data_IF_009692236952
#
_entry.id   IF_009692236952
#
_cell.length_a   1.000
_cell.length_b   1.000
_cell.length_c   1.000
_cell.angle_alpha   90.00
_cell.angle_beta   90.00
_cell.angle_gamma   90.00
#
_symmetry.space_group_name_H-M   'P 1'
#
loop_
_entity.id
_entity.type
_entity.pdbx_description
1 polymer ?
#
# COMPACT_ATOMS: atom_id res chain seq x y z
N UNK A 1 35.82 -37.36 -11.30
CA UNK A 1 34.99 -38.18 -12.47
C UNK A 1 33.38 -37.99 -11.63
N UNK A 2 32.32 -37.20 -11.31
CA UNK A 2 30.79 -37.03 -11.18
C UNK A 2 30.37 -36.52 -12.13
N UNK A 3 29.10 -37.68 -12.26
CA UNK A 3 28.38 -37.39 -13.33
C UNK A 3 27.40 -36.25 -13.08
N UNK A 4 27.09 -35.35 -13.85
CA UNK A 4 25.92 -34.52 -14.34
C UNK A 4 24.77 -35.65 -13.85
N UNK A 5 23.49 -35.30 -13.08
CA UNK A 5 21.93 -35.94 -14.07
C UNK A 5 21.56 -34.48 -14.09
N UNK A 6 21.09 -34.41 -15.43
CA UNK A 6 20.24 -33.24 -16.05
C UNK A 6 18.54 -34.40 -15.56
N UNK A 7 18.00 -33.49 -15.23
CA UNK A 7 16.23 -33.78 -14.79
C UNK A 7 15.79 -33.34 -15.71
N UNK A 8 14.89 -33.85 -16.69
CA UNK A 8 14.05 -33.27 -17.89
C UNK A 8 12.94 -32.84 -16.91
N UNK A 9 12.38 -31.92 -16.43
CA UNK A 9 11.13 -31.78 -16.09
C UNK A 9 9.93 -31.05 -17.12
N UNK A 10 9.54 -32.08 -16.77
CA UNK A 10 7.99 -32.52 -18.31
C UNK A 10 7.24 -31.24 -17.81
N UNK A 11 6.97 -30.08 -18.51
CA UNK A 11 5.94 -29.44 -18.07
C UNK A 11 4.63 -29.66 -18.62
N UNK A 12 3.68 -29.64 -17.50
CA UNK A 12 2.46 -30.15 -17.81
C UNK A 12 1.65 -28.94 -18.09
N UNK A 13 1.24 -28.75 -19.22
CA UNK A 13 0.21 -27.45 -19.57
C UNK A 13 -1.20 -28.02 -19.31
N UNK A 14 -1.23 -27.36 -18.08
CA UNK A 14 -2.60 -27.58 -17.49
C UNK A 14 -3.68 -26.94 -18.71
N UNK A 15 -4.29 -27.37 -19.50
CA UNK A 15 -5.42 -26.98 -20.28
C UNK A 15 -6.15 -26.11 -19.44
N UNK A 16 -6.09 -25.21 -18.83
CA UNK A 16 -7.60 -25.04 -17.85
C UNK A 16 -9.07 -24.95 -19.42
N UNK A 17 -10.19 -26.04 -19.14
CA UNK A 17 -11.16 -25.86 -19.44
C UNK A 17 -11.94 -24.81 -19.41
N UNK A 18 -12.48 -24.06 -20.44
CA UNK A 18 -13.26 -23.21 -20.55
C UNK A 18 -15.18 -23.18 -19.78
N UNK A 19 -15.43 -23.35 -18.38
CA UNK A 19 -16.49 -23.53 -17.99
C UNK A 19 -18.02 -22.63 -18.47
N UNK A 20 -18.98 -23.57 -18.96
CA UNK A 20 -20.10 -22.89 -19.11
C UNK A 20 -21.03 -23.09 -17.99
N UNK A 21 -22.47 -22.92 -18.31
CA UNK A 21 -23.77 -23.15 -17.38
C UNK A 21 -24.83 -23.70 -18.65
N UNK A 22 -25.38 -24.99 -18.55
CA UNK A 22 -26.24 -25.80 -19.53
C UNK A 22 -27.62 -25.70 -18.32
N UNK A 23 -28.50 -24.75 -18.86
CA UNK A 23 -29.54 -24.54 -18.18
C UNK A 23 -30.64 -25.16 -19.19
N UNK A 24 -30.68 -26.32 -19.91
CA UNK A 24 -31.55 -27.03 -20.63
C UNK A 24 -31.95 -28.66 -20.18
N UNK A 25 -31.58 -29.15 -18.59
CA UNK A 25 -31.49 -29.93 -18.13
C UNK A 25 -33.38 -30.34 -17.44
N UNK A 26 -33.63 -31.62 -17.22
CA UNK A 26 -35.29 -31.43 -16.75
C UNK A 26 -35.41 -31.16 -15.54
N UNK A 27 -34.42 -31.44 -14.49
CA UNK A 27 -34.75 -31.27 -13.21
C UNK A 27 -33.49 -30.04 -12.74
N UNK A 28 -33.52 -28.63 -13.13
CA UNK A 28 -33.23 -27.78 -12.47
C UNK A 28 -33.89 -27.29 -11.13
N UNK A 29 -33.08 -26.50 -10.26
CA UNK A 29 -33.55 -26.08 -9.14
C UNK A 29 -33.52 -24.68 -9.58
N UNK A 30 -35.26 -24.77 -9.64
CA UNK A 30 -36.24 -23.32 -9.94
C UNK A 30 -36.42 -22.86 -8.52
N UNK A 31 -36.27 -21.40 -7.75
CA UNK A 31 -36.80 -20.66 -7.49
C UNK A 31 -37.42 -19.07 -7.69
N UNK A 32 -39.14 -19.27 -7.26
CA UNK A 32 -39.95 -18.21 -8.22
C UNK A 32 -40.28 -17.36 -6.94
N UNK A 33 -39.94 -15.86 -7.60
CA UNK A 33 -40.28 -14.64 -6.76
C UNK A 33 -41.25 -13.73 -7.26
N UNK A 34 -41.91 -13.25 -6.27
CA UNK A 34 -43.02 -12.58 -7.00
C UNK A 34 -42.36 -11.29 -7.79
N UNK A 35 -42.04 -10.22 -8.87
CA UNK A 35 -41.84 -9.38 -9.02
C UNK A 35 -42.64 -7.55 -8.27
N UNK A 36 -43.95 -8.14 -7.92
CA UNK A 36 -44.80 -6.98 -7.26
C UNK A 36 -44.16 -6.84 -5.96
N UNK A 37 -44.50 -8.12 -5.36
CA UNK A 37 -44.73 -8.17 -3.81
C UNK A 37 -43.35 -8.47 -3.06
N UNK A 38 -42.69 -7.18 -2.09
CA UNK A 38 -41.74 -7.27 -1.02
C UNK A 38 -41.45 -8.28 -0.57
N UNK A 39 -40.15 -8.83 -0.53
CA UNK A 39 -40.02 -10.30 0.57
C UNK A 39 -40.19 -10.10 2.06
N UNK A 40 -40.75 -10.68 2.58
CA UNK A 40 -41.30 -10.49 4.02
C UNK A 40 -39.92 -10.39 4.74
N UNK A 41 -39.66 -9.38 5.49
CA UNK A 41 -39.12 -9.78 6.45
C UNK A 41 -39.05 -9.95 8.01
N UNK A 42 -38.87 -11.45 8.00
CA UNK A 42 -39.39 -11.98 8.74
C UNK A 42 -37.88 -12.54 9.85
N UNK A 43 -37.77 -11.74 11.31
CA UNK A 43 -36.84 -11.63 12.29
C UNK A 43 -37.48 -12.77 13.02
N UNK A 44 -36.70 -14.46 12.39
CA UNK A 44 -36.38 -15.20 13.54
C UNK A 44 -35.77 -14.56 15.25
N UNK A 45 -36.18 -14.57 15.95
CA UNK A 45 -35.28 -14.24 17.24
C UNK A 45 -33.85 -15.08 17.14
N UNK A 46 -33.11 -14.63 16.76
CA UNK A 46 -31.88 -15.47 17.34
C UNK A 46 -31.55 -15.60 18.15
N UNK A 47 -31.09 -15.97 18.88
CA UNK A 47 -30.26 -16.24 20.09
C UNK A 47 -28.69 -15.90 20.02
N UNK A 48 -28.50 -14.72 20.61
CA UNK A 48 -27.42 -14.70 20.94
C UNK A 48 -26.36 -14.78 21.71
N UNK A 49 -25.13 -15.04 21.53
CA UNK A 49 -24.35 -15.07 22.81
C UNK A 49 -23.16 -13.73 22.70
N UNK A 50 -22.92 -13.77 24.37
CA UNK A 50 -22.07 -12.37 24.84
C UNK A 50 -21.09 -12.94 25.39
N UNK A 51 -19.93 -12.74 25.00
CA UNK A 51 -18.43 -13.12 25.76
C UNK A 51 -17.34 -12.09 25.54
N UNK A 52 -16.92 -11.49 27.10
CA UNK A 52 -16.43 -9.99 27.34
C UNK A 52 -14.77 -11.05 26.89
N UNK A 53 -13.82 -10.34 25.72
CA UNK A 53 -13.05 -10.56 25.48
C UNK A 53 -12.15 -9.16 25.26
N UNK A 54 -10.60 -10.15 25.99
CA UNK A 54 -9.58 -9.12 25.44
C UNK A 54 -9.39 -8.31 24.35
N UNK A 55 -9.00 -7.53 24.04
CA UNK A 55 -8.33 -7.32 22.69
C UNK A 55 -7.48 -6.45 22.63
N UNK A 56 -6.91 -6.05 21.31
CA UNK A 56 -6.04 -5.00 20.81
C UNK A 56 -6.75 -4.37 19.91
N UNK A 57 -7.34 -3.33 19.59
CA UNK A 57 -7.76 -2.56 18.24
C UNK A 57 -6.36 -1.94 17.51
N UNK A 58 -6.44 -2.35 15.91
CA UNK A 58 -4.93 -2.06 15.41
C UNK A 58 -5.32 -1.18 14.12
N UNK A 59 -4.80 -0.16 13.71
CA UNK A 59 -5.11 0.73 12.43
C UNK A 59 -3.88 0.36 12.10
N UNK A 60 -3.81 0.04 10.84
CA UNK A 60 -2.44 0.46 9.47
C UNK A 60 -2.09 1.80 9.36
N UNK A 61 -1.20 2.17 9.70
CA UNK A 61 -0.05 3.59 9.69
C UNK A 61 0.69 3.50 8.37
N UNK A 62 -0.26 5.03 7.90
CA UNK A 62 0.82 5.32 6.75
C UNK A 62 1.83 6.16 6.90
N UNK A 63 1.70 6.84 8.31
CA UNK A 63 3.08 7.33 8.57
C UNK A 63 3.60 7.06 9.67
N UNK A 64 4.88 6.88 9.85
CA UNK A 64 5.04 7.34 11.47
C UNK A 64 6.11 8.31 11.80
N UNK A 65 6.33 8.91 13.59
CA UNK A 65 7.14 10.17 13.50
C UNK A 65 8.40 9.87 14.14
N UNK A 66 9.89 9.77 13.74
CA UNK A 66 11.19 10.00 14.21
C UNK A 66 11.42 11.31 14.60
N UNK A 67 12.65 11.04 15.72
CA UNK A 67 13.43 12.26 16.06
C UNK A 67 14.65 12.46 14.75
N UNK A 68 14.74 13.34 14.68
CA UNK A 68 15.77 13.96 13.86
C UNK A 68 17.14 14.61 14.65
N UNK A 69 17.72 14.71 13.93
CA UNK A 69 19.05 15.44 14.39
C UNK A 69 19.75 15.86 13.24
N UNK A 70 20.07 16.91 12.88
CA UNK A 70 20.78 18.02 12.05
C UNK A 70 21.85 18.74 12.56
N UNK A 71 23.12 18.37 11.65
CA UNK A 71 24.67 19.13 12.20
C UNK A 71 24.97 19.61 10.51
N UNK A 72 25.35 21.15 11.05
CA UNK A 72 25.89 21.86 9.58
C UNK A 72 27.25 22.60 10.35
N UNK A 73 28.24 22.70 9.96
CA UNK A 73 29.61 23.37 9.63
C UNK A 73 29.78 24.06 8.75
N UNK A 74 29.94 24.90 8.40
CA UNK A 74 30.39 25.48 7.46
C UNK A 74 31.62 26.43 8.00
N UNK A 75 32.63 26.14 7.31
CA UNK A 75 33.88 27.22 6.89
C UNK A 75 34.38 28.36 5.93
N UNK A 76 34.26 29.09 6.61
CA UNK A 76 34.73 30.33 5.80
C UNK A 76 36.38 30.39 6.06
N UNK A 77 37.21 30.06 4.82
CA UNK A 77 38.42 30.38 5.62
C UNK A 77 39.02 31.17 4.05
N UNK A 78 39.81 31.69 4.90
CA UNK A 78 41.29 32.72 4.15
C UNK A 78 42.38 32.22 4.64
N UNK A 79 43.49 32.41 3.48
CA UNK A 79 45.06 32.10 3.76
C UNK A 79 45.65 32.99 3.40
N UNK A 80 46.68 33.31 4.18
CA UNK A 80 47.60 34.77 3.98
C UNK A 80 49.17 33.80 4.45
N UNK A 81 50.26 34.72 2.82
CA UNK A 81 51.45 33.96 3.32
C UNK A 81 51.84 35.28 4.20
N UNK A 82 53.05 34.39 5.45
CA UNK A 82 53.26 35.69 6.62
C UNK A 82 55.25 35.80 5.99
N UNK A 83 55.75 36.63 5.38
CA UNK A 83 56.97 37.59 5.01
C UNK A 83 57.29 37.60 6.57
N UNK A 84 58.76 37.77 6.01
CA UNK A 84 59.92 37.96 7.15
C UNK A 84 59.78 38.79 8.09
N UNK A 85 58.86 40.07 7.88
CA UNK A 85 58.60 41.33 8.43
C UNK A 85 57.10 41.66 9.15
N UNK A 86 56.42 39.84 9.24
CA UNK A 86 54.83 40.21 9.09
C UNK A 86 54.23 40.55 8.14
N UNK A 87 54.51 40.94 7.27
CA UNK A 87 53.55 40.69 6.13
C UNK A 87 53.28 39.99 5.90
N UNK A 88 51.46 40.58 5.46
CA UNK A 88 50.73 39.55 4.83
C UNK A 88 50.69 39.59 3.41
N UNK A 89 50.45 38.83 2.76
CA UNK A 89 49.95 38.29 1.15
C UNK A 89 49.31 37.82 0.53
N UNK A 90 48.01 37.96 -0.38
CA UNK A 90 47.55 36.87 -0.81
C UNK A 90 48.13 35.61 -1.33
N UNK A 91 47.34 34.59 -1.46
CA UNK A 91 47.95 33.00 -2.07
C UNK A 91 46.87 32.58 -2.98
N UNK A 92 47.20 31.66 -3.91
CA UNK A 92 46.62 31.35 -5.14
C UNK A 92 45.72 30.30 -3.96
N UNK A 93 44.42 29.92 -4.53
CA UNK A 93 43.46 29.59 -3.78
C UNK A 93 42.92 29.98 -2.11
N UNK A 94 43.79 31.03 -2.04
CA UNK A 94 43.68 31.17 -0.69
C UNK A 94 42.54 31.13 -0.06
N UNK A 95 41.53 31.44 -0.37
CA UNK A 95 39.93 32.08 0.03
C UNK A 95 38.68 30.89 -0.58
N UNK A 96 38.44 30.23 0.47
CA UNK A 96 37.07 28.78 0.40
C UNK A 96 35.98 29.18 1.56
N UNK A 97 35.16 28.65 1.13
CA UNK A 97 33.77 28.16 1.78
C UNK A 97 32.98 27.13 1.14
N UNK A 98 33.25 26.49 2.20
CA UNK A 98 32.82 24.81 2.48
C UNK A 98 31.68 24.38 3.53
N UNK A 99 31.21 22.98 3.54
CA UNK A 99 30.58 22.29 4.23
C UNK A 99 31.24 21.41 5.05
N UNK A 100 32.18 21.28 6.50
CA UNK A 100 33.05 20.46 6.75
C UNK A 100 31.73 18.90 7.07
N UNK A 101 32.24 17.93 6.59
CA UNK A 101 31.44 16.47 6.73
C UNK A 101 31.61 15.74 7.87
N UNK A 102 30.36 16.05 8.79
CA UNK A 102 30.32 15.26 10.07
C UNK A 102 29.23 14.12 10.21
N UNK A 103 30.68 13.45 10.41
CA UNK A 103 29.72 11.99 10.76
C UNK A 103 28.63 11.92 12.14
N UNK A 104 28.05 10.65 11.51
CA UNK A 104 26.69 10.62 12.63
C UNK A 104 27.82 10.71 13.97
N UNK A 105 28.48 10.19 14.72
CA UNK A 105 28.95 9.90 15.72
C UNK A 105 29.18 11.58 16.35
N UNK A 106 30.08 12.33 15.85
CA UNK A 106 30.38 13.74 15.85
C UNK A 106 29.74 14.63 15.84
N UNK A 107 28.68 14.39 15.38
CA UNK A 107 27.00 15.03 15.27
C UNK A 107 26.28 14.78 16.75
N UNK A 108 25.86 13.36 16.95
CA UNK A 108 25.01 13.12 17.90
C UNK A 108 26.22 13.45 19.50
N UNK A 109 27.53 13.66 19.64
CA UNK A 109 28.95 13.74 20.59
C UNK A 109 28.27 15.92 20.49
N UNK A 110 28.24 16.07 19.73
CA UNK A 110 28.20 17.83 19.13
C UNK A 110 26.64 18.22 20.20
N UNK A 111 25.84 17.57 19.79
CA UNK A 111 24.20 17.69 20.39
C UNK A 111 24.27 17.61 21.70
N UNK A 112 25.43 16.46 22.62
CA UNK A 112 25.03 16.40 23.72
C UNK A 112 26.19 16.85 24.80
N UNK A 113 27.22 17.18 23.83
CA UNK A 113 28.27 17.99 24.61
C UNK A 113 28.11 19.26 24.26
N UNK A 114 27.52 19.78 23.66
CA UNK A 114 27.95 21.00 22.67
C UNK A 114 29.04 21.89 22.59
N UNK A 115 30.01 20.61 22.05
CA UNK A 115 31.18 20.78 22.02
C UNK A 115 32.20 20.49 20.77
N UNK A 116 32.85 20.50 19.66
CA UNK A 116 33.66 19.80 18.96
C UNK A 116 34.97 20.45 18.16
N UNK A 117 36.11 19.61 17.65
CA UNK A 117 37.08 20.04 17.52
C UNK A 117 37.27 20.11 15.87
N UNK A 118 37.25 21.49 15.70
CA UNK A 118 37.94 21.66 14.29
C UNK A 118 39.16 21.25 13.99
N UNK A 119 40.09 21.17 14.48
CA UNK A 119 41.80 20.65 14.25
C UNK A 119 41.92 20.58 15.23
N UNK A 120 43.38 19.55 15.67
CA UNK A 120 43.70 19.25 16.60
C UNK A 120 43.97 20.10 17.85
N UNK A 121 43.85 21.38 17.74
CA UNK A 121 44.16 22.39 18.72
C UNK A 121 42.92 23.64 19.13
N UNK A 122 41.94 23.59 17.60
CA UNK A 122 40.94 24.19 17.39
C UNK A 122 39.32 23.46 18.36
N UNK A 123 39.31 24.02 19.66
CA UNK A 123 38.10 23.44 20.34
C UNK A 123 37.01 24.38 20.64
N UNK A 124 35.79 23.89 20.07
CA UNK A 124 34.66 25.00 20.09
C UNK A 124 33.76 24.49 21.35
N UNK A 125 33.75 25.13 21.92
CA UNK A 125 32.69 25.21 23.51
C UNK A 125 31.19 25.95 23.52
N UNK A 126 30.42 25.56 24.40
CA UNK A 126 29.19 26.40 24.51
C UNK A 126 28.10 26.63 23.27
N UNK A 127 28.32 25.48 22.25
CA UNK A 127 26.84 25.53 21.48
C UNK A 127 25.68 25.00 21.83
N UNK A 128 25.08 25.36 21.66
CA UNK A 128 23.44 25.13 22.03
C UNK A 128 22.51 24.36 21.05
N UNK A 129 22.06 23.20 21.37
CA UNK A 129 21.20 22.47 20.76
C UNK A 129 20.39 23.61 19.93
N UNK A 130 19.65 23.39 18.80
CA UNK A 130 18.64 24.38 18.16
C UNK A 130 18.89 25.67 18.17
N UNK A 131 20.90 26.16 18.27
CA UNK A 131 20.74 26.95 17.62
C UNK A 131 22.00 27.45 16.49
N UNK A 132 22.29 28.59 15.76
CA UNK A 132 23.56 28.78 14.99
C UNK A 132 24.09 30.10 15.82
N UNK A 133 25.52 29.07 16.12
CA UNK A 133 26.92 30.14 16.71
C UNK A 133 27.82 29.93 15.51
N UNK A 134 28.33 31.29 15.83
CA UNK A 134 29.76 31.66 14.82
C UNK A 134 30.88 32.03 15.80
N UNK A 135 32.35 31.51 15.00
CA UNK A 135 33.03 31.46 15.87
C UNK A 135 34.43 31.62 14.70
N UNK A 136 35.64 33.01 15.26
CA UNK A 136 36.24 32.93 14.28
C UNK A 136 37.48 31.91 15.14
N UNK A 137 38.30 31.65 14.34
CA UNK A 137 39.94 30.61 14.70
C UNK A 137 40.37 30.58 13.67
N UNK A 138 41.80 30.52 14.30
CA UNK A 138 42.84 30.29 13.18
C UNK A 138 43.76 29.12 13.04
N UNK A 139 43.11 28.60 12.23
CA UNK A 139 43.38 27.11 11.72
C UNK A 139 44.68 26.73 11.77
N UNK A 140 45.25 27.64 11.05
CA UNK A 140 46.97 27.54 11.21
C UNK A 140 48.07 28.59 11.06
N UNK A 141 48.98 28.41 11.55
CA UNK A 141 50.36 29.80 11.64
C UNK A 141 49.50 30.23 13.73
N UNK A 142 49.96 31.75 13.40
CA UNK A 142 49.68 32.23 15.09
C UNK A 142 49.87 34.28 14.35
N UNK A 143 48.78 34.45 14.94
CA UNK A 143 48.67 36.30 14.78
C UNK A 143 48.63 36.90 15.95
N UNK A 144 49.61 37.40 16.32
CA UNK A 144 49.80 37.90 17.62
C UNK A 144 48.87 39.69 17.71
N UNK A 145 48.41 40.02 18.74
CA UNK A 145 47.72 40.93 18.97
C UNK A 145 48.15 42.38 18.47
N UNK A 146 49.65 42.47 18.42
CA UNK A 146 50.75 43.19 17.85
C UNK A 146 50.51 43.48 16.46
N UNK A 147 49.84 42.58 15.59
CA UNK A 147 49.66 42.29 13.73
C UNK A 147 51.45 41.76 13.91
N UNK A 148 52.10 41.05 14.44
CA UNK A 148 52.65 39.87 14.51
C UNK A 148 52.18 38.58 13.65
N UNK A 149 52.59 37.99 12.64
CA UNK A 149 52.54 36.93 12.09
C UNK A 149 53.52 35.96 12.04
N UNK A 150 53.47 34.69 12.43
CA UNK A 150 54.29 33.27 12.34
C UNK A 150 53.71 32.22 11.17
N UNK A 151 53.85 32.09 10.31
CA UNK A 151 53.62 31.53 9.24
C UNK A 151 53.35 30.07 9.62
N UNK A 152 52.88 28.93 8.76
CA UNK A 152 53.33 27.66 9.07
C UNK A 152 52.59 26.87 7.92
N UNK A 153 52.65 25.58 7.81
CA UNK A 153 52.15 24.80 6.90
C UNK A 153 50.57 24.27 7.04
N UNK A 154 50.17 24.48 5.99
CA UNK A 154 48.25 24.19 5.76
C UNK A 154 48.13 23.39 4.64
N UNK A 155 47.22 22.47 4.52
CA UNK A 155 46.41 21.36 3.45
C UNK A 155 45.16 20.92 3.38
N UNK A 156 44.40 21.22 3.26
CA UNK A 156 43.24 20.90 2.90
C UNK A 156 42.65 20.46 1.20
N UNK A 157 41.90 19.76 1.19
CA UNK A 157 41.58 19.03 -0.30
C UNK A 157 41.68 20.11 -1.36
N UNK A 158 41.71 21.83 -1.55
CA UNK A 158 42.33 22.01 -2.17
C UNK A 158 43.60 23.10 -2.88
N UNK A 159 44.60 22.19 -1.56
CA UNK A 159 45.95 22.42 -2.03
C UNK A 159 46.55 22.71 -0.44
N UNK A 160 47.60 23.12 -1.00
CA UNK A 160 48.96 23.13 0.30
C UNK A 160 49.55 24.41 0.13
N UNK A 161 49.84 24.65 1.41
CA UNK A 161 50.52 26.27 1.38
C UNK A 161 51.61 26.00 2.38
N UNK A 162 52.83 26.83 1.91
CA UNK A 162 53.99 26.76 3.28
C UNK A 162 53.75 28.06 3.83
N UNK A 163 54.35 28.20 5.09
CA UNK A 163 54.46 29.66 5.61
C UNK A 163 53.66 30.66 5.58
N UNK A 164 51.97 30.26 5.85
CA UNK A 164 50.78 30.66 5.87
C UNK A 164 50.31 30.60 6.89
N UNK A 165 48.93 32.05 7.07
CA UNK A 165 48.60 32.22 8.25
C UNK A 165 46.99 31.60 7.97
N UNK A 166 46.40 31.09 8.54
CA UNK A 166 44.93 30.64 8.61
C UNK A 166 44.01 31.18 9.00
N UNK A 167 43.51 32.16 8.67
CA UNK A 167 41.76 32.75 9.37
C UNK A 167 40.73 32.14 8.92
N UNK A 168 40.11 31.63 9.75
CA UNK A 168 37.95 30.55 9.57
C UNK A 168 37.16 31.55 10.37
N UNK A 169 36.17 31.65 9.78
CA UNK A 169 34.76 31.37 10.28
C UNK A 169 34.37 30.42 10.04
N UNK A 170 34.02 29.95 11.48
CA UNK A 170 33.11 28.97 11.56
C UNK A 170 31.94 28.91 12.47
N UNK A 171 30.56 28.89 10.94
CA UNK A 171 29.40 28.73 11.43
C UNK A 171 28.86 27.14 11.59
N UNK A 172 27.84 27.21 13.06
CA UNK A 172 27.48 26.01 13.38
C UNK A 172 25.91 26.44 13.74
N UNK A 173 25.53 25.25 12.85
CA UNK A 173 23.97 25.51 12.96
C UNK A 173 23.55 23.54 13.50
N UNK A 174 22.89 23.50 14.64
CA UNK A 174 22.10 22.35 15.19
C UNK A 174 21.03 22.39 15.42
N UNK A 175 20.02 21.38 14.83
CA UNK A 175 18.95 21.71 14.80
C UNK A 175 18.33 19.63 15.18
N UNK A 176 17.70 19.77 16.43
CA UNK A 176 16.65 18.26 16.34
C UNK A 176 15.14 18.91 16.57
N UNK A 177 14.61 17.85 15.72
CA UNK A 177 12.89 17.61 15.70
C UNK A 177 12.43 16.28 15.05
N UNK A 178 11.35 16.09 14.97
CA UNK A 178 10.26 15.00 14.80
C UNK A 178 10.07 15.30 13.84
N UNK A 179 10.06 14.28 12.70
CA UNK A 179 9.69 14.09 11.22
C UNK A 179 8.75 13.49 10.76
N UNK A 180 7.91 13.50 9.74
CA UNK A 180 7.83 12.08 9.19
C UNK A 180 7.74 11.07 8.19
N UNK A 181 7.19 9.96 8.75
CA UNK A 181 8.19 8.80 8.01
C UNK A 181 6.90 8.15 7.39
N UNK A 182 6.91 7.95 5.66
CA UNK A 182 6.29 7.06 5.02
C UNK A 182 6.20 5.35 4.87
N UNK A 183 5.84 4.95 6.13
CA UNK A 183 5.60 3.53 5.83
C UNK A 183 5.62 3.09 4.82
N UNK A 184 4.80 3.04 3.77
CA UNK A 184 4.18 2.31 2.35
C UNK A 184 6.13 2.83 1.43
N UNK A 185 6.17 3.73 1.37
CA UNK A 185 7.46 4.19 0.43
C UNK A 185 8.83 4.26 0.74
N UNK A 186 9.43 3.83 2.17
CA UNK A 186 10.73 3.63 3.26
C UNK A 186 10.96 5.37 2.62
N UNK A 187 10.08 6.13 3.16
CA UNK A 187 10.62 7.92 2.97
C UNK A 187 10.64 8.20 4.28
N UNK A 188 11.32 9.06 4.66
CA UNK A 188 11.50 10.42 5.79
C UNK A 188 11.13 11.72 4.64
N UNK A 189 10.50 12.55 5.10
CA UNK A 189 9.86 13.41 5.30
C UNK A 189 10.43 14.64 6.27
N UNK A 190 12.00 15.51 5.27
CA UNK A 190 12.73 16.58 6.23
C UNK A 190 11.24 18.35 6.39
N UNK A 191 11.77 18.87 7.16
CA UNK A 191 11.16 19.96 7.23
C UNK A 191 11.35 21.18 6.09
N UNK A 192 12.60 20.93 5.22
CA UNK A 192 13.12 21.16 3.68
C UNK A 192 12.19 21.24 3.11
N UNK A 193 11.07 19.69 3.40
CA UNK A 193 10.56 19.02 2.33
C UNK A 193 11.50 18.22 1.66
N UNK A 194 12.83 17.79 1.64
CA UNK A 194 13.49 16.92 0.97
C UNK A 194 13.40 15.60 1.89
N UNK A 195 12.86 15.02 0.49
CA UNK A 195 12.77 13.50 0.70
C UNK A 195 13.65 12.46 0.59
N UNK A 196 14.01 11.38 1.62
CA UNK A 196 15.09 10.91 1.96
C UNK A 196 14.79 9.30 2.24
N UNK A 197 15.58 8.03 1.63
CA UNK A 197 15.50 7.04 1.97
C UNK A 197 14.84 6.63 3.82
N UNK A 198 14.07 6.40 4.26
CA UNK A 198 14.25 5.93 6.17
C UNK A 198 14.97 5.08 6.24
N UNK A 199 14.81 3.98 5.88
CA UNK A 199 15.77 3.05 5.76
C UNK A 199 18.05 3.31 5.71
N UNK A 200 18.25 4.47 5.59
CA UNK A 200 19.59 4.69 4.82
C UNK A 200 19.91 5.48 6.68
N UNK A 201 19.30 5.39 7.49
CA UNK A 201 19.28 6.13 8.82
C UNK A 201 20.16 7.63 8.81
N UNK A 202 20.32 8.11 7.51
CA UNK A 202 21.14 9.53 7.61
C UNK A 202 21.17 10.43 6.19
N UNK A 203 21.14 11.28 5.73
CA UNK A 203 20.34 12.17 4.64
C UNK A 203 21.28 13.28 4.74
N UNK A 204 21.75 13.87 3.35
CA UNK A 204 22.56 15.33 3.37
C UNK A 204 21.24 16.08 2.94
N UNK A 205 20.83 17.32 4.35
CA UNK A 205 19.89 18.36 3.73
C UNK A 205 20.31 19.21 2.97
N UNK A 206 19.92 19.20 1.70
CA UNK A 206 20.55 20.76 0.97
C UNK A 206 20.86 22.04 1.25
N UNK A 207 19.47 22.28 2.81
CA UNK A 207 19.52 23.45 3.43
C UNK A 207 19.95 23.47 4.96
N UNK A 208 19.78 22.09 5.80
CA UNK A 208 20.07 21.90 6.88
C UNK A 208 21.48 21.06 7.24
N UNK A 209 21.80 20.53 6.15
CA UNK A 209 23.56 20.35 6.27
C UNK A 209 23.13 18.22 6.66
N UNK A 210 23.92 17.87 7.12
CA UNK A 210 24.00 16.35 7.79
C UNK A 210 22.99 16.05 8.65
N UNK A 211 22.14 14.93 8.67
CA UNK A 211 20.80 14.69 8.97
C UNK A 211 20.86 13.44 9.69
N UNK A 212 20.71 13.15 10.52
CA UNK A 212 20.65 11.59 11.03
C UNK A 212 18.93 11.41 12.23
N UNK A 213 18.84 9.83 11.80
CA UNK A 213 17.76 9.04 12.82
C UNK A 213 17.89 7.97 12.98
N UNK A 214 16.91 7.40 13.61
CA UNK A 214 17.37 5.97 14.36
C UNK A 214 16.14 5.12 13.03
N UNK A 215 16.49 4.16 12.47
CA UNK A 215 15.84 3.15 11.41
C UNK A 215 15.41 2.13 12.24
N UNK A 216 14.14 2.08 11.39
CA UNK A 216 13.59 0.67 12.48
C UNK A 216 14.20 -1.09 12.09
N UNK A 217 14.61 -1.76 13.09
CA UNK A 217 15.05 -2.72 12.99
C UNK A 217 14.30 -3.80 11.87
N UNK A 218 14.96 -4.53 11.29
CA UNK A 218 14.33 -5.21 9.77
C UNK A 218 13.83 -6.11 10.44
N UNK A 219 12.18 -5.97 10.05
CA UNK A 219 11.17 -6.89 10.60
C UNK A 219 10.28 -7.14 9.61
N UNK A 220 10.35 -8.38 9.37
CA UNK A 220 9.52 -9.12 8.01
C UNK A 220 8.07 -8.99 8.01
N UNK A 221 7.17 -8.75 9.67
CA UNK A 221 6.11 -8.74 9.99
C UNK A 221 5.74 -7.27 10.03
N UNK A 222 6.46 -6.16 10.05
CA UNK A 222 5.71 -4.84 9.72
C UNK A 222 5.37 -4.78 10.73
N UNK A 223 5.79 -4.69 12.07
CA UNK A 223 4.61 -4.43 13.24
C UNK A 223 5.16 -2.72 13.34
N UNK A 224 5.93 -1.69 12.45
CA UNK A 224 5.75 -0.80 12.58
C UNK A 224 4.91 -0.05 12.15
N UNK A 225 4.04 -1.35 11.30
CA UNK A 225 2.38 -0.64 10.07
C UNK A 225 1.20 -0.32 10.58
N UNK A 226 1.32 -0.62 12.16
CA UNK A 226 0.52 -1.10 12.63
C UNK A 226 -0.06 0.19 14.25
N UNK A 227 -0.87 0.87 14.25
CA UNK A 227 -0.79 1.74 15.51
C UNK A 227 -1.81 0.85 16.55
N UNK A 228 -1.55 0.86 17.85
CA UNK A 228 -3.31 0.87 18.95
C UNK A 228 -3.34 1.40 19.00
N UNK A 229 -5.26 1.19 18.53
CA UNK A 229 -6.33 1.81 18.78
C UNK A 229 -6.55 2.34 20.18
N UNK A 230 -7.07 0.67 20.51
CA UNK A 230 -7.54 0.47 22.01
C UNK A 230 -6.70 -0.53 22.69
N UNK A 231 -6.49 -0.69 23.67
CA UNK A 231 -6.55 -2.31 24.34
C UNK A 231 -6.80 -2.27 25.61
N UNK A 232 -8.31 -3.39 25.85
CA UNK A 232 -8.57 -4.03 26.71
C UNK A 232 -9.41 -4.74 26.46
N UNK A 233 -10.57 -4.31 27.57
CA UNK A 233 -11.75 -5.51 27.13
C UNK A 233 -12.84 -5.18 26.20
N UNK A 234 -13.41 -5.73 25.42
CA UNK A 234 -15.14 -5.54 24.56
C UNK A 234 -15.35 -7.34 24.82
N UNK A 235 -16.71 -6.64 24.41
CA UNK A 235 -17.50 -7.70 24.58
C UNK A 235 -17.80 -7.94 23.04
N UNK A 236 -17.43 -9.66 22.98
CA UNK A 236 -17.11 -10.27 21.53
C UNK A 236 -19.00 -11.13 21.42
N UNK A 237 -19.65 -10.37 20.25
CA UNK A 237 -20.88 -10.63 20.29
C UNK A 237 -21.14 -11.87 19.22
N UNK A 238 -21.67 -12.99 19.59
CA UNK A 238 -21.75 -14.70 18.35
C UNK A 238 -23.09 -14.72 18.52
N UNK A 239 -23.28 -14.41 17.19
CA UNK A 239 -25.13 -14.57 16.37
C UNK A 239 -24.63 -16.68 16.57
N UNK A 240 -25.92 -17.35 16.85
CA UNK A 240 -25.87 -18.39 16.56
C UNK A 240 -25.93 -18.99 15.05
N UNK A 241 -26.81 -18.05 14.60
CA UNK A 241 -27.21 -18.74 13.08
C UNK A 241 -26.16 -18.05 12.47
N UNK A 242 -25.13 -18.80 11.62
CA UNK A 242 -23.86 -18.51 10.63
C UNK A 242 -23.80 -17.33 9.98
N UNK A 243 -24.57 -16.63 9.44
CA UNK A 243 -25.24 -15.68 8.58
C UNK A 243 -24.95 -14.80 8.89
N UNK A 244 -24.64 -14.38 9.93
CA UNK A 244 -24.22 -12.88 10.70
C UNK A 244 -23.32 -12.80 11.27
N UNK A 245 -22.28 -11.54 10.97
CA UNK A 245 -20.84 -11.60 11.19
C UNK A 245 -20.81 -11.34 13.02
N UNK A 246 -19.43 -11.80 13.54
CA UNK A 246 -19.24 -11.77 14.82
C UNK A 246 -18.78 -10.08 14.77
N UNK A 247 -19.69 -9.32 16.00
CA UNK A 247 -19.08 -8.33 16.44
C UNK A 247 -18.51 -8.09 17.49
N UNK A 248 -17.76 -7.19 17.69
CA UNK A 248 -16.80 -6.97 18.44
C UNK A 248 -16.79 -5.45 19.28
N UNK A 249 -17.67 -4.97 20.17
CA UNK A 249 -18.01 -3.62 21.02
C UNK A 249 -17.46 -3.15 22.65
N UNK A 250 -17.26 -2.28 22.32
CA UNK A 250 -16.80 -1.64 23.73
C UNK A 250 -17.22 -0.45 23.82
N UNK A 251 -17.41 0.21 25.62
CA UNK A 251 -17.54 1.44 25.87
C UNK A 251 -16.82 1.32 26.82
N UNK A 252 -15.90 2.60 27.36
CA UNK A 252 -14.82 2.79 28.05
C UNK A 252 -14.16 3.90 28.32
N UNK A 253 -14.66 5.06 29.15
CA UNK A 253 -14.68 6.13 28.94
C UNK A 253 -15.52 6.89 27.81
N UNK A 254 -14.34 8.09 27.21
CA UNK A 254 -14.88 8.50 25.79
C UNK A 254 -14.82 7.33 24.15
N UNK A 255 -14.43 6.09 25.06
CA UNK A 255 -14.21 5.47 23.41
C UNK A 255 -15.75 4.46 23.68
N UNK A 256 -15.97 4.49 22.55
CA UNK A 256 -16.80 3.37 22.16
C UNK A 256 -16.88 2.94 20.68
N UNK A 257 -17.02 1.82 20.21
CA UNK A 257 -16.80 1.45 18.77
C UNK A 257 -17.82 0.18 19.07
N UNK A 258 -18.67 -0.25 17.50
CA UNK A 258 -19.00 -1.60 17.25
C UNK A 258 -18.06 -1.78 15.90
N UNK A 259 -17.51 -3.09 15.87
CA UNK A 259 -17.03 -3.26 14.40
C UNK A 259 -17.66 -4.84 14.00
N UNK A 260 -17.73 -5.00 13.22
CA UNK A 260 -17.94 -6.57 12.81
C UNK A 260 -17.04 -6.85 11.70
N UNK A 261 -16.94 -8.57 12.02
CA UNK A 261 -16.05 -9.43 11.45
C UNK A 261 -15.81 -9.67 10.03
N UNK A 262 -15.34 -9.14 9.49
CA UNK A 262 -14.93 -9.03 7.89
C UNK A 262 -14.28 -10.44 7.46
N UNK A 263 -13.63 -10.77 8.64
CA UNK A 263 -12.48 -11.78 7.58
C UNK A 263 -11.21 -12.11 8.81
N UNK A 264 -10.69 -12.47 8.63
CA UNK A 264 -9.14 -13.45 9.10
C UNK A 264 -7.69 -12.84 8.31
N UNK A 265 -6.37 -12.89 9.10
CA UNK A 265 -4.96 -12.89 8.20
C UNK A 265 -3.99 -13.27 10.02
N UNK A 266 -3.49 -14.29 9.07
CA UNK A 266 -2.19 -14.81 10.25
C UNK A 266 -1.10 -13.80 9.33
N UNK A 267 -0.79 -13.38 10.64
CA UNK A 267 0.66 -12.63 10.63
C UNK A 267 1.32 -12.56 11.80
N UNK A 268 2.77 -13.66 11.64
CA UNK A 268 3.94 -13.72 11.93
C UNK A 268 3.44 -14.35 13.60
N UNK A 269 2.42 -15.67 13.37
CA UNK A 269 1.60 -16.37 14.64
C UNK A 269 0.73 -15.49 15.15
N UNK A 270 0.73 -14.63 14.59
CA UNK A 270 -0.69 -13.87 15.27
C UNK A 270 -2.03 -14.01 14.59
N UNK A 271 -3.00 -13.44 14.65
CA UNK A 271 -4.12 -14.21 14.26
C UNK A 271 -4.80 -12.81 14.50
N UNK A 272 -5.07 -12.30 12.99
CA UNK A 272 -5.42 -10.47 13.14
C UNK A 272 -7.05 -10.70 12.41
N UNK A 273 -8.10 -10.11 13.33
CA UNK A 273 -9.32 -10.38 12.66
C UNK A 273 -9.39 -9.06 12.12
N UNK A 274 -9.94 -9.12 10.60
CA UNK A 274 -10.30 -7.91 9.64
C UNK A 274 -11.49 -7.49 10.16
N UNK A 275 -11.77 -6.24 10.09
CA UNK A 275 -13.02 -5.82 10.38
C UNK A 275 -13.38 -4.79 8.97
N UNK A 276 -14.58 -4.88 9.11
CA UNK A 276 -15.40 -3.97 7.99
C UNK A 276 -15.10 -2.45 7.23
N UNK A 277 -13.55 -2.15 7.67
CA UNK A 277 -13.12 -1.02 7.32
C UNK A 277 -11.57 -1.82 7.31
N UNK A 278 -11.02 -2.09 6.08
CA UNK A 278 -9.81 -2.34 5.68
C UNK A 278 -8.64 -2.31 6.12
N UNK A 279 -8.65 -0.98 6.89
CA UNK A 279 -7.32 -1.13 7.54
C UNK A 279 -7.71 -0.93 9.78
N UNK A 280 -8.32 -1.40 9.57
CA UNK A 280 -8.82 -1.63 11.47
C UNK A 280 -8.92 -3.34 11.38
N UNK A 281 -7.90 -3.85 12.41
CA UNK A 281 -8.04 -5.13 12.98
C UNK A 281 -7.89 -5.50 14.07
N UNK A 282 -8.83 -6.18 14.56
CA UNK A 282 -8.94 -6.71 16.22
C UNK A 282 -8.12 -8.07 16.25
N UNK A 283 -6.92 -7.65 17.38
CA UNK A 283 -6.50 -8.80 18.30
C UNK A 283 -7.02 -9.36 19.18
N UNK A 284 -7.86 -10.70 19.59
CA UNK A 284 -7.98 -11.22 20.47
C UNK A 284 -6.21 -11.84 21.29
N UNK A 285 -6.31 -11.38 22.62
CA UNK A 285 -5.24 -11.37 23.73
C UNK A 285 -5.45 -12.85 23.74
N UNK A 286 -4.17 -13.78 23.30
CA UNK A 286 -3.82 -15.54 24.07
C UNK A 286 -2.71 -15.47 24.53
N UNK A 287 -2.31 -16.53 24.23
CA UNK A 287 -0.89 -17.10 24.88
C UNK A 287 -0.04 -16.26 24.19
N UNK A 288 -0.47 -16.36 22.87
CA UNK A 288 0.87 -15.29 21.83
C UNK A 288 1.31 -13.80 22.32
N UNK A 289 0.41 -13.65 23.18
CA UNK A 289 0.16 -12.14 23.43
C UNK A 289 0.10 -11.03 23.17
N UNK A 290 0.13 -9.85 23.11
CA UNK A 290 0.09 -8.71 22.66
C UNK A 290 0.84 -8.06 21.55
N UNK A 291 0.46 -7.89 20.50
CA UNK A 291 0.67 -7.79 18.95
C UNK A 291 2.06 -6.56 19.45
N UNK A 292 1.55 -5.37 20.18
CA UNK A 292 2.24 -3.94 19.95
C UNK A 292 1.98 -3.37 21.53
N UNK A 293 2.76 -2.80 22.43
CA UNK A 293 2.45 -1.58 23.89
C UNK A 293 1.60 -0.64 22.62
N UNK A 294 0.78 0.43 23.35
CA UNK A 294 0.30 1.11 22.65
C UNK A 294 0.96 2.16 22.90
N UNK A 295 1.19 3.15 22.10
CA UNK A 295 1.95 4.61 22.03
C UNK A 295 0.78 5.26 22.99
N UNK A 296 0.76 6.48 23.45
CA UNK A 296 0.52 7.82 24.11
C UNK A 296 -0.29 8.93 23.09
N UNK A 297 0.91 8.71 21.97
CA UNK A 297 -0.07 9.62 20.85
C UNK A 297 0.55 9.07 19.77
N UNK A 298 -0.69 9.04 18.54
CA UNK A 298 -0.89 8.74 17.33
C UNK A 298 -1.04 9.98 16.60
N UNK A 299 0.19 9.69 15.48
CA UNK A 299 0.62 10.61 14.13
C UNK A 299 -1.20 11.07 13.80
N UNK A 300 -0.81 12.43 14.14
CA UNK A 300 -2.20 13.32 13.10
C UNK A 300 -2.52 12.81 11.57
N UNK A 301 -1.89 12.45 11.04
CA UNK A 301 -1.56 12.15 9.73
C UNK A 301 -2.04 10.67 9.54
N UNK A 302 -2.08 9.90 10.74
CA UNK A 302 -2.71 8.36 10.62
C UNK A 302 -4.05 8.77 11.11
N UNK A 303 -4.47 9.98 11.71
CA UNK A 303 -5.99 9.69 12.25
C UNK A 303 -6.68 9.92 11.15
N UNK A 304 -7.25 8.97 9.89
CA UNK A 304 -8.18 8.84 9.08
C UNK A 304 -9.66 9.73 9.70
N UNK A 305 -10.08 10.88 9.46
CA UNK A 305 -11.27 11.39 9.91
C UNK A 305 -12.52 10.61 9.83
N UNK A 306 -12.31 9.73 8.30
CA UNK A 306 -13.43 9.05 8.24
C UNK A 306 -12.93 7.34 9.48
N UNK A 307 -11.85 6.86 9.91
CA UNK A 307 -12.18 5.97 11.19
C UNK A 307 -12.55 6.31 12.07
N UNK A 308 -12.25 7.60 12.49
CA UNK A 308 -12.76 8.52 13.82
C UNK A 308 -14.58 8.99 13.14
N UNK A 309 -14.77 9.14 12.21
CA UNK A 309 -16.40 9.56 11.97
C UNK A 309 -16.94 8.10 11.79
N UNK A 310 -16.63 7.07 11.83
CA UNK A 310 -17.33 5.96 11.77
C UNK A 310 -17.35 5.60 13.06
N UNK A 311 -16.21 5.30 13.75
CA UNK A 311 -16.45 4.69 15.07
C UNK A 311 -17.31 6.02 16.23
N UNK A 312 -17.44 7.06 15.62
CA UNK A 312 -18.38 8.58 16.08
C UNK A 312 -19.60 7.98 15.76
N UNK A 313 -20.15 7.96 14.79
CA UNK A 313 -21.38 7.32 14.51
C UNK A 313 -22.07 6.58 15.22
N UNK A 314 -21.40 5.52 15.63
CA UNK A 314 -21.64 4.55 16.33
C UNK A 314 -22.34 5.07 17.68
N UNK A 315 -21.48 6.27 18.25
CA UNK A 315 -21.65 7.12 19.22
C UNK A 315 -23.32 7.92 19.39
N UNK A 316 -23.96 8.19 17.81
CA UNK A 316 -25.43 9.23 18.48
C UNK A 316 -26.45 7.35 18.57
N UNK A 317 -26.16 6.80 18.52
CA UNK A 317 -26.58 5.02 19.28
C UNK A 317 -26.15 4.96 20.86
N UNK A 318 -26.14 6.06 21.25
CA UNK A 318 -25.72 6.11 22.47
C UNK A 318 -27.90 5.98 23.57
N UNK A 319 -28.32 5.97 22.50
CA UNK A 319 -30.00 5.82 22.90
C UNK A 319 -30.32 4.53 22.77
N UNK A 320 -29.33 3.58 22.16
CA UNK A 320 -29.22 1.79 22.09
C UNK A 320 -29.11 1.56 23.54
N UNK A 321 -29.25 2.54 24.66
CA UNK A 321 -29.24 1.20 25.77
C UNK A 321 -30.86 0.97 26.47
N UNK A 322 -31.45 1.63 25.59
CA UNK A 322 -32.76 0.81 26.39
C UNK A 322 -33.36 -0.40 25.41
N UNK A 323 -32.88 -0.86 24.11
CA UNK A 323 -33.78 -1.69 23.58
C UNK A 323 -32.61 -2.36 22.84
N UNK A 324 -31.69 -2.90 23.08
CA UNK A 324 -30.53 -3.79 21.83
C UNK A 324 -31.31 -4.61 21.17
N UNK A 325 -32.14 -5.52 21.64
CA UNK A 325 -32.89 -6.51 20.72
C UNK A 325 -33.82 -5.84 19.45
N UNK A 326 -34.25 -4.51 19.95
CA UNK A 326 -34.99 -3.83 19.10
C UNK A 326 -33.72 -3.21 18.19
N UNK A 327 -33.02 -2.95 18.49
CA UNK A 327 -32.16 -2.50 17.66
C UNK A 327 -31.70 -3.30 16.60
N UNK A 328 -31.33 -4.48 17.01
CA UNK A 328 -30.84 -5.22 16.37
C UNK A 328 -31.90 -6.08 14.86
N UNK A 329 -33.18 -6.18 15.66
CA UNK A 329 -34.54 -6.01 14.86
C UNK A 329 -34.62 -5.12 13.56
N UNK A 330 -34.56 -3.80 14.18
CA UNK A 330 -34.58 -2.74 13.19
C UNK A 330 -33.40 -2.58 12.34
N UNK A 331 -31.92 -3.06 12.38
CA UNK A 331 -31.05 -3.21 11.73
C UNK A 331 -30.81 -3.65 10.47
N UNK A 332 -31.78 -5.31 10.71
CA UNK A 332 -32.30 -6.41 9.84
C UNK A 332 -33.47 -6.42 9.46
N UNK A 333 -34.51 -5.15 9.71
CA UNK A 333 -35.21 -4.71 9.06
C UNK A 333 -34.87 -3.76 7.89
N UNK A 334 -33.87 -3.19 8.48
CA UNK A 334 -33.10 -1.58 7.51
C UNK A 334 -32.76 -2.65 6.59
N UNK A 335 -31.83 -3.06 6.67
CA UNK A 335 -30.83 -3.51 5.99
C UNK A 335 -31.90 -4.62 4.50
N UNK A 336 -32.79 -5.75 5.40
CA UNK A 336 -33.84 -6.45 4.41
C UNK A 336 -34.59 -5.49 3.27
N UNK A 337 -35.13 -4.22 4.07
CA UNK A 337 -35.73 -3.15 3.24
C UNK A 337 -34.76 -2.44 2.20
N UNK A 338 -33.54 -2.25 2.37
CA UNK A 338 -32.51 -1.64 1.27
C UNK A 338 -32.20 -2.87 0.11
N UNK A 339 -32.40 -4.00 0.87
CA UNK A 339 -32.11 -5.40 0.14
C UNK A 339 -33.40 -5.35 -1.29
N UNK A 340 -34.56 -5.14 -0.36
CA UNK A 340 -35.83 -5.47 -1.35
C UNK A 340 -35.90 -4.03 -2.15
N UNK A 341 -35.35 -3.00 -2.29
CA UNK A 341 -35.27 -1.95 -2.62
C UNK A 341 -34.20 -2.16 -3.86
N UNK A 342 -32.72 -2.57 -3.50
CA UNK A 342 -32.07 -2.81 -4.60
C UNK A 342 -32.85 -3.69 -5.28
N UNK A 343 -33.41 -5.32 -4.68
CA UNK A 343 -33.95 -6.22 -5.92
C UNK A 343 -34.90 -5.66 -6.72
N UNK A 344 -35.92 -4.60 -6.05
CA UNK A 344 -36.91 -4.06 -6.84
C UNK A 344 -36.52 -3.01 -7.94
N UNK A 345 -35.41 -1.59 -7.75
CA UNK A 345 -34.57 -1.52 -8.88
C UNK A 345 -34.10 -2.44 -9.71
N UNK A 346 -33.11 -3.59 -9.53
CA UNK A 346 -32.90 -4.45 -10.83
C UNK A 346 -33.99 -4.87 -11.76
N UNK A 347 -35.42 -5.37 -10.86
CA UNK A 347 -36.30 -5.89 -11.14
C UNK A 347 -37.15 -5.16 -12.35
N UNK A 348 -36.37 -4.01 -12.52
CA UNK A 348 -37.06 -3.00 -13.50
C UNK A 348 -36.43 -3.92 -15.02
N UNK A 349 -35.72 -3.72 -14.60
CA UNK A 349 -35.11 -4.57 -16.09
C UNK A 349 -34.98 -6.15 -16.42
N UNK A 350 -36.33 -6.69 -15.96
CA UNK A 350 -36.61 -8.01 -15.94
C UNK A 350 -36.77 -8.28 -17.70
N UNK A 351 -37.33 -7.68 -18.14
CA UNK A 351 -38.38 -7.82 -19.23
C UNK A 351 -37.08 -7.53 -20.28
N UNK A 352 -35.85 -7.10 -20.26
CA UNK A 352 -34.89 -5.86 -21.14
C UNK A 352 -33.99 -6.67 -21.15
N UNK A 353 -32.95 -7.29 -19.66
CA UNK A 353 -31.98 -7.95 -19.25
C UNK A 353 -31.82 -8.83 -18.38
N UNK A 354 -33.00 -9.81 -18.27
CA UNK A 354 -32.87 -11.01 -17.28
C UNK A 354 -31.68 -11.82 -16.79
N UNK A 355 -30.89 -11.60 -17.80
CA UNK A 355 -29.31 -12.31 -17.39
C UNK A 355 -28.48 -11.44 -16.29
N UNK A 356 -29.07 -10.20 -16.53
CA UNK A 356 -28.21 -8.95 -15.56
C UNK A 356 -28.83 -8.97 -14.19
N UNK A 357 -30.31 -9.03 -14.24
CA UNK A 357 -31.21 -9.53 -12.92
C UNK A 357 -31.08 -10.76 -12.24
N UNK A 358 -30.34 -11.68 -12.77
CA UNK A 358 -30.09 -12.82 -11.91
C UNK A 358 -29.14 -12.67 -11.73
N UNK A 359 -27.40 -12.24 -12.38
CA UNK A 359 -26.58 -12.15 -11.72
C UNK A 359 -26.83 -11.05 -10.72
N UNK A 360 -27.17 -9.80 -10.40
CA UNK A 360 -27.67 -8.81 -9.38
C UNK A 360 -28.26 -9.30 -8.39
N UNK A 361 -29.23 -10.51 -8.44
CA UNK A 361 -30.06 -11.08 -7.15
C UNK A 361 -29.17 -12.29 -6.55
N UNK A 362 -28.39 -13.08 -7.38
CA UNK A 362 -27.30 -14.30 -7.00
C UNK A 362 -26.27 -13.84 -6.61
N UNK A 363 -25.86 -12.90 -7.06
CA UNK A 363 -24.33 -12.58 -7.03
C UNK A 363 -23.61 -13.51 -7.21
N UNK A 364 -23.50 -13.98 -8.36
CA UNK A 364 -23.07 -15.56 -8.49
C UNK A 364 -23.30 -15.78 -10.36
N UNK A 365 -22.46 -16.35 -10.92
CA UNK A 365 -22.80 -16.78 -12.72
C UNK A 365 -23.65 -17.98 -12.52
N UNK A 366 -24.19 -18.57 -13.54
CA UNK A 366 -24.83 -19.39 -14.15
C UNK A 366 -26.13 -20.10 -13.59
N UNK A 367 -27.18 -18.28 -12.87
CA UNK A 367 -28.41 -18.66 -13.17
C UNK A 367 -29.06 -17.70 -14.08
N UNK A 368 -30.34 -18.40 -14.19
CA UNK A 368 -31.11 -17.77 -15.54
C UNK A 368 -32.22 -17.02 -14.76
N UNK A 369 -32.80 -15.98 -15.07
CA UNK A 369 -34.26 -15.90 -14.71
C UNK A 369 -35.14 -15.52 -16.01
N UNK A 370 -35.91 -16.59 -16.17
CA UNK A 370 -37.19 -16.24 -16.74
C UNK A 370 -38.47 -15.31 -16.21
N UNK A 371 -38.88 -14.23 -16.63
CA UNK A 371 -39.95 -13.78 -16.79
C UNK A 371 -41.07 -14.72 -17.20
N UNK A 372 -42.22 -14.64 -15.90
CA UNK A 372 -43.35 -15.52 -16.43
C UNK A 372 -44.71 -14.96 -15.56
N UNK A 373 -45.22 -13.56 -16.10
CA UNK A 373 -46.41 -12.99 -15.96
C UNK A 373 -45.90 -11.82 -14.44
N UNK A 374 -46.63 -12.02 -13.52
CA UNK A 374 -45.85 -11.16 -12.33
C UNK A 374 -45.26 -12.04 -11.44
N UNK A 375 -44.05 -12.93 -12.02
CA UNK A 375 -43.67 -13.79 -11.25
C UNK A 375 -42.50 -13.95 -12.09
N UNK A 376 -40.81 -14.25 -11.13
CA UNK A 376 -39.61 -14.45 -11.88
C UNK A 376 -39.68 -15.89 -11.53
N UNK A 377 -38.63 -16.82 -12.23
CA UNK A 377 -38.21 -18.31 -12.26
C UNK A 377 -36.54 -17.92 -12.23
N UNK A 378 -35.82 -17.74 -10.99
CA UNK A 378 -34.60 -17.57 -10.93
C UNK A 378 -34.31 -19.73 -10.97
N UNK A 379 -33.30 -20.03 -12.29
CA UNK A 379 -33.26 -21.40 -12.45
C UNK A 379 -31.74 -21.61 -12.25
N UNK A 380 -31.31 -22.61 -11.43
CA UNK A 380 -29.83 -22.83 -11.05
C UNK A 380 -29.46 -23.21 -11.97
N UNK A 381 -28.50 -23.37 -13.21
CA UNK A 381 -27.83 -23.92 -14.18
C UNK A 381 -26.70 -24.88 -14.11
N UNK A 382 -26.33 -26.15 -14.48
CA UNK A 382 -25.77 -27.22 -14.35
C UNK A 382 -24.01 -26.76 -15.16
N UNK A 383 -23.11 -26.27 -13.96
CA UNK A 383 -21.67 -26.10 -14.97
C UNK A 383 -21.44 -27.46 -15.42
N UNK A 384 -20.83 -26.94 -16.82
CA UNK A 384 -19.90 -27.80 -17.92
C UNK A 384 -19.00 -27.35 -18.53
N UNK A 385 -17.98 -28.39 -18.89
CA UNK A 385 -16.96 -27.98 -20.24
C UNK A 385 -17.27 -27.69 -20.87
N UNK A 386 -16.35 -26.95 -21.33
CA UNK A 386 -16.68 -26.10 -23.22
C UNK A 386 -15.17 -25.65 -23.68
N UNK A 387 -15.46 -25.89 -25.06
CA UNK A 387 -14.40 -25.56 -25.99
C UNK A 387 -14.39 -24.26 -26.33
N UNK A 388 -13.61 -23.91 -26.85
CA UNK A 388 -13.75 -22.41 -27.48
C UNK A 388 -13.89 -22.63 -28.98
N UNK A 389 -14.48 -22.05 -29.76
CA UNK A 389 -14.15 -22.49 -31.27
C UNK A 389 -13.97 -21.38 -31.88
N UNK A 390 -13.22 -21.87 -33.12
CA UNK A 390 -12.95 -20.15 -34.21
C UNK A 390 -14.08 -20.32 -35.06
N UNK A 391 -14.49 -18.76 -35.32
CA UNK A 391 -15.72 -18.73 -36.42
C UNK A 391 -15.37 -17.40 -37.34
N UNK A 392 -15.60 -17.46 -38.58
CA UNK A 392 -15.23 -16.63 -39.90
C UNK A 392 -15.70 -15.63 -39.42
N UNK A 393 -17.40 -15.62 -38.45
CA UNK A 393 -17.99 -14.60 -38.66
C UNK A 393 -18.26 -13.90 -36.54
N UNK A 394 -18.02 -12.68 -36.50
CA UNK A 394 -18.31 -12.16 -35.22
C UNK A 394 -19.96 -12.30 -34.34
N UNK A 395 -19.45 -12.60 -33.06
CA UNK A 395 -20.93 -12.94 -32.40
C UNK A 395 -20.67 -11.76 -31.13
N UNK A 396 -21.43 -11.43 -30.55
CA UNK A 396 -21.48 -10.75 -29.43
C UNK A 396 -21.13 -11.96 -28.19
N UNK A 397 -21.65 -12.84 -28.14
CA UNK A 397 -21.38 -14.28 -27.34
C UNK A 397 -20.13 -15.05 -27.91
N UNK A 398 -19.73 -15.72 -27.37
CA UNK A 398 -18.72 -16.25 -26.88
C UNK A 398 -18.74 -17.93 -28.08
N UNK A 399 -18.39 -18.29 -28.78
CA UNK A 399 -18.50 -19.06 -29.88
C UNK A 399 -17.88 -20.45 -28.93
N UNK A 400 -18.42 -21.60 -28.80
CA UNK A 400 -18.17 -22.87 -28.02
C UNK A 400 -18.41 -24.01 -28.58
N UNK A 401 -17.65 -24.97 -28.52
CA UNK A 401 -18.49 -26.49 -28.44
C UNK A 401 -18.57 -27.21 -27.65
N UNK A 402 -20.30 -27.42 -27.05
CA UNK A 402 -20.08 -28.47 -26.20
C UNK A 402 -21.56 -29.83 -26.72
N UNK A 403 -20.38 -31.27 -26.04
CA UNK A 403 -21.39 -32.16 -26.56
C UNK A 403 -20.88 -32.17 -28.04
N UNK A 404 -19.81 -31.90 -28.61
CA UNK A 404 -19.74 -32.30 -30.23
C UNK A 404 -20.27 -31.07 -31.08
N UNK A 405 -21.76 -30.37 -30.25
CA UNK A 405 -22.64 -29.15 -31.00
C UNK A 405 -21.32 -27.45 -30.51
N UNK A 406 -21.95 -27.29 -31.86
CA UNK A 406 -21.94 -25.63 -31.86
C UNK A 406 -22.89 -24.51 -31.17
N UNK A 407 -22.68 -24.43 -29.95
CA UNK A 407 -23.39 -23.55 -29.31
C UNK A 407 -22.27 -22.28 -28.90
N UNK A 408 -23.02 -21.09 -28.28
CA UNK A 408 -22.90 -19.44 -27.79
C UNK A 408 -22.86 -19.69 -26.02
N UNK A 409 -21.41 -18.87 -25.75
CA UNK A 409 -21.60 -18.68 -24.20
C UNK A 409 -21.94 -17.14 -23.57
N UNK A 410 -22.63 -16.73 -23.10
CA UNK A 410 -22.84 -15.45 -22.79
C UNK A 410 -22.14 -14.83 -22.44
N UNK A 411 -21.72 -13.79 -22.17
CA UNK A 411 -20.10 -12.95 -21.56
C UNK A 411 -20.39 -13.01 -20.18
N UNK A 412 -21.53 -12.84 -19.61
CA UNK A 412 -21.84 -12.19 -18.20
C UNK A 412 -21.99 -13.36 -17.26
N UNK A 413 -23.18 -14.40 -17.83
CA UNK A 413 -23.46 -15.41 -16.56
C UNK A 413 -23.24 -17.03 -17.15
N UNK A 414 -22.42 -16.52 -18.11
CA UNK A 414 -21.50 -17.83 -18.85
C UNK A 414 -22.89 -19.19 -19.65
N UNK A 415 -24.15 -18.67 -19.48
CA UNK A 415 -25.26 -19.35 -19.84
C UNK A 415 -24.93 -19.59 -21.34
N UNK A 416 -24.91 -20.88 -21.91
CA UNK A 416 -24.69 -21.84 -23.10
C UNK A 416 -26.05 -21.28 -23.81
N UNK A 417 -25.93 -21.18 -25.15
CA UNK A 417 -27.19 -20.72 -26.00
C UNK A 417 -27.14 -21.24 -27.30
N UNK A 418 -27.78 -21.64 -28.36
CA UNK A 418 -28.02 -22.36 -29.48
C UNK A 418 -27.99 -21.33 -30.70
N UNK A 419 -27.76 -20.07 -30.11
CA UNK A 419 -27.92 -19.15 -30.43
C UNK A 419 -26.55 -17.63 -30.71
N UNK A 420 -26.61 -16.95 -31.16
CA UNK A 420 -25.72 -15.98 -30.99
C UNK A 420 -26.12 -14.94 -32.06
N UNK A 421 -26.42 -13.63 -31.09
CA UNK A 421 -26.23 -12.22 -31.68
C UNK A 421 -25.05 -12.27 -33.13
N UNK A 422 -25.35 -11.60 -34.04
CA UNK A 422 -24.45 -11.71 -34.79
C UNK A 422 -24.25 -10.03 -35.25
N UNK A 423 -22.79 -9.64 -34.70
CA UNK A 423 -22.13 -8.53 -35.14
C UNK A 423 -21.39 -8.01 -36.48
N UNK A 424 -21.26 -6.94 -36.65
CA UNK A 424 -19.98 -6.44 -37.73
C UNK A 424 -18.55 -6.80 -36.68
N UNK A 425 -17.64 -7.33 -37.47
CA UNK A 425 -16.02 -7.36 -37.11
C UNK A 425 -15.62 -6.18 -36.89
N UNK A 426 -15.12 -5.80 -36.10
CA UNK A 426 -14.42 -4.70 -35.55
C UNK A 426 -13.37 -4.87 -34.74
N UNK A 427 -12.10 -4.18 -35.49
CA UNK A 427 -10.42 -4.28 -34.96
C UNK A 427 -10.43 -3.48 -33.45
N UNK A 428 -11.10 -2.25 -33.71
CA UNK A 428 -10.72 -1.56 -32.87
C UNK A 428 -12.00 -1.16 -31.77
N UNK A 429 -12.31 -2.51 -31.56
CA UNK A 429 -13.75 -2.24 -30.44
C UNK A 429 -14.24 -3.70 -30.84
N UNK A 430 -13.21 -4.77 -30.26
CA UNK A 430 -13.16 -6.11 -30.38
C UNK A 430 -14.28 -6.62 -29.12
N UNK A 431 -14.89 -7.74 -29.77
CA UNK A 431 -15.63 -8.24 -28.44
C UNK A 431 -14.77 -8.86 -27.10
N UNK A 432 -14.43 -8.42 -25.87
CA UNK A 432 -13.41 -9.12 -24.71
C UNK A 432 -14.19 -9.37 -24.17
N UNK A 433 -14.44 -10.88 -23.62
CA UNK A 433 -15.22 -11.15 -22.62
C UNK A 433 -14.11 -10.82 -21.36
N UNK A 434 -15.05 -10.40 -19.63
CA UNK A 434 -14.20 -10.01 -18.80
C UNK A 434 -13.06 -11.10 -18.02
N UNK A 435 -12.84 -12.28 -18.84
CA UNK A 435 -11.84 -13.13 -18.50
C UNK A 435 -10.51 -13.33 -19.37
N UNK A 436 -10.61 -12.40 -20.30
CA UNK A 436 -9.08 -12.59 -21.09
C UNK A 436 -8.12 -12.47 -20.71
N UNK A 437 -8.47 -11.93 -19.75
CA UNK A 437 -6.62 -11.49 -18.79
C UNK A 437 -6.41 -12.56 -18.10
N UNK A 438 -7.07 -13.73 -17.71
CA UNK A 438 -7.07 -14.66 -16.38
C UNK A 438 -6.45 -15.77 -17.76
N UNK A 439 -6.81 -16.05 -18.85
CA UNK A 439 -6.37 -17.06 -20.06
C UNK A 439 -4.93 -16.78 -20.53
N UNK A 440 -4.13 -15.72 -20.14
CA UNK A 440 -3.00 -14.89 -20.63
C UNK A 440 -2.89 -14.73 -22.24
N UNK A 441 -4.10 -14.24 -22.67
CA UNK A 441 -4.25 -14.21 -24.29
C UNK A 441 -4.28 -12.44 -24.44
N UNK A 442 -4.04 -11.83 -25.14
CA UNK A 442 -3.46 -10.62 -25.36
C UNK A 442 -5.18 -10.09 -26.01
N UNK A 443 -5.53 -8.95 -25.33
CA UNK A 443 -6.86 -8.74 -25.84
C UNK A 443 -7.31 -8.61 -27.16
N UNK A 444 -5.95 -8.23 -27.71
CA UNK A 444 -6.02 -8.13 -29.38
C UNK A 444 -5.90 -9.03 -29.76
N UNK A 445 -5.63 -10.51 -29.61
CA UNK A 445 -5.66 -12.03 -30.29
C UNK A 445 -6.72 -12.73 -30.18
N UNK A 446 -8.14 -12.32 -30.04
CA UNK A 446 -9.10 -12.82 -29.94
C UNK A 446 -10.02 -13.16 -30.89
N UNK A 447 -9.57 -11.87 -31.90
CA UNK A 447 -10.18 -12.00 -33.52
C UNK A 447 -9.25 -11.89 -34.45
N UNK A 448 -8.64 -12.61 -35.40
CA UNK A 448 -7.94 -12.70 -36.65
C UNK A 448 -6.03 -13.01 -36.50
N UNK A 449 -5.96 -14.29 -36.62
CA UNK A 449 -4.98 -14.33 -37.46
C UNK A 449 -5.67 -14.74 -39.46
N UNK A 450 -5.41 -13.59 -39.96
CA UNK A 450 -5.13 -14.00 -41.67
C UNK A 450 -4.08 -14.21 -41.60
N UNK A 451 -3.83 -15.90 -41.99
CA UNK A 451 -2.77 -16.54 -42.16
C UNK A 451 -2.53 -16.04 -43.88
N UNK A 452 -1.50 -15.00 -44.18
CA UNK A 452 -0.73 -14.45 -45.46
C UNK A 452 0.43 -16.06 -45.26
N UNK A 453 -0.15 -16.60 -46.66
CA UNK A 453 0.69 -18.01 -47.13
C UNK A 453 1.89 -17.14 -47.64
N UNK A 454 3.26 -17.61 -46.41
CA UNK A 454 4.51 -17.68 -46.94
C UNK A 454 5.12 -18.91 -47.54
N UNK A 455 5.52 -19.15 -48.38
CA UNK A 455 5.76 -19.82 -49.44
C UNK A 455 6.44 -19.41 -51.02
N UNK A 456 7.56 -18.32 -50.59
CA UNK A 456 8.73 -18.33 -51.81
C UNK A 456 10.60 -17.70 -50.82
N UNK A 457 10.82 -18.82 -50.36
CA UNK A 457 13.01 -18.29 -49.86
C UNK A 457 12.79 -18.99 -51.53
N UNK A 458 14.28 -18.86 -52.08
CA UNK A 458 15.60 -17.98 -51.44
C UNK A 458 15.88 -16.81 -52.52
N UNK A 459 16.96 -15.67 -51.97
CA UNK A 459 18.26 -16.21 -51.98
C UNK A 459 19.19 -14.77 -52.23
N UNK A 460 20.41 -14.40 -51.49
CA UNK A 460 21.16 -13.04 -51.61
C UNK A 460 21.09 -12.25 -50.54
N UNK A 461 21.50 -12.05 -49.19
CA UNK A 461 23.08 -11.94 -49.06
C UNK A 461 23.51 -11.91 -47.95
N UNK A 462 24.12 -12.64 -46.81
CA UNK A 462 25.25 -12.40 -46.64
C UNK A 462 25.67 -11.08 -46.31
N UNK A 463 26.30 -10.73 -45.02
CA UNK A 463 26.61 -10.44 -44.48
C UNK A 463 26.76 -10.08 -42.50
N UNK A 464 27.90 -10.59 -41.37
CA UNK A 464 28.55 -10.00 -40.38
C UNK A 464 27.41 -9.22 -39.29
N UNK A 465 27.19 -10.23 -38.10
CA UNK A 465 28.43 -10.30 -37.29
C UNK A 465 28.49 -9.27 -35.96
N UNK A 466 27.97 -9.33 -34.87
CA UNK A 466 28.26 -8.65 -33.72
C UNK A 466 29.11 -7.54 -33.24
N UNK A 467 28.08 -6.27 -32.70
CA UNK A 467 29.03 -5.35 -32.06
C UNK A 467 28.33 -5.28 -30.74
N UNK A 468 29.26 -5.28 -29.33
CA UNK A 468 28.75 -4.95 -27.87
C UNK A 468 28.93 -3.49 -28.29
N UNK A 469 28.27 -2.79 -27.20
CA UNK A 469 28.39 -1.81 -26.28
C UNK A 469 27.49 -0.44 -25.31
N UNK A 470 26.93 -0.99 -24.41
CA UNK A 470 26.52 0.28 -23.78
C UNK A 470 25.88 1.66 -24.08
N UNK A 471 24.81 1.53 -23.68
CA UNK A 471 24.19 3.03 -23.11
C UNK A 471 22.85 2.27 -22.02
#
# INVERSE_FOLDING_TARGET
MAPLVLVLCAIITSSTALIGHDCSGPTLNTTTFSIIDPIPCNSEDSSMSYKPTDIQLLQLADFDNIPVIQCRIEIDRTIYYCGMHSHVSVVHNGYHQYIQTTPREACQLLHSTGATLITQTAQITDIRPNSTTTHSLTLAGIIGPEGRCDGSTYADPYGTWTNVVVQALVKITLKSYIASVKLSDDKIILKSGQQCRWQSGHCLDNEDGFTYWETAPHDYCKFQNYDVLYDGKATKIIPEDRVDPTVYSTVAGDTTFALAKAGQLSLCGYTLIKMEHPKLFVLEVTAAGRFKTRKNTIPINNLDIFTYVNTKFVYVEKHIKSQMKNLYQNLMKQRCAMENQVIQNVLTLIHVAPEDVATSITKEPGYLAVPSGEVIHIIKCIPVACQTRRTEECYNELPVLYKNKSYYLTPKNRIITRHGTRRDCNDIMPPVPSDAEQYGKNPRRFVYDMDVPTNVIPRLAFFRVLVYFFL
#
